data_IF_697077593011
#
_entry.id   IF_697077593011
#
_cell.length_a   1.000
_cell.length_b   1.000
_cell.length_c   1.000
_cell.angle_alpha   90.00
_cell.angle_beta   90.00
_cell.angle_gamma   90.00
#
_symmetry.space_group_name_H-M   'P 1'
#
loop_
_entity.id
_entity.type
_entity.pdbx_description
1 polymer ?
#
# COMPACT_ATOMS: atom_id res chain seq x y z
N UNK A 1 -17.66 16.78 11.79
CA UNK A 1 -17.48 16.07 10.44
C UNK A 1 -17.25 15.08 10.38
N UNK A 2 -17.54 13.80 9.82
CA UNK A 2 -16.59 12.38 10.06
C UNK A 2 -14.80 12.24 9.32
N UNK A 3 -14.11 12.27 9.64
CA UNK A 3 -12.84 12.49 9.03
C UNK A 3 -13.02 11.30 7.91
N UNK A 4 -12.33 11.94 6.71
CA UNK A 4 -12.28 10.50 5.87
C UNK A 4 -10.63 9.86 5.56
N UNK A 5 -10.09 8.84 5.86
CA UNK A 5 -9.17 7.90 6.18
C UNK A 5 -9.26 7.23 4.93
N UNK A 6 -7.55 7.09 4.64
CA UNK A 6 -7.11 5.70 3.61
C UNK A 6 -5.88 5.20 4.68
N UNK A 7 -5.41 3.74 4.07
CA UNK A 7 -4.41 2.75 4.65
C UNK A 7 -3.44 2.40 3.48
N UNK A 8 -2.37 2.79 3.67
CA UNK A 8 -1.12 2.50 2.82
C UNK A 8 -0.18 2.01 3.48
N UNK A 9 0.03 0.89 2.67
CA UNK A 9 1.51 0.24 2.98
C UNK A 9 2.58 0.67 2.27
N UNK A 10 3.55 1.25 2.75
CA UNK A 10 4.88 2.14 2.14
C UNK A 10 6.14 1.39 2.52
N UNK A 11 6.84 1.75 1.95
CA UNK A 11 8.63 2.08 2.27
C UNK A 11 8.68 2.58 3.26
N UNK A 12 10.27 2.38 4.09
CA UNK A 12 10.57 3.66 5.08
C UNK A 12 11.13 4.64 4.29
N UNK A 13 11.49 4.74 2.57
CA UNK A 13 11.59 5.41 2.06
C UNK A 13 11.07 6.79 2.01
N UNK A 14 11.66 8.08 2.68
CA UNK A 14 10.88 9.36 2.98
C UNK A 14 10.48 9.89 1.57
N UNK A 15 11.49 9.39 -0.04
CA UNK A 15 11.21 10.21 -0.95
C UNK A 15 9.43 9.58 -1.41
N UNK A 16 9.30 8.70 -0.77
CA UNK A 16 8.04 8.02 -1.29
C UNK A 16 6.35 8.19 -0.89
N UNK A 17 7.02 9.19 0.63
CA UNK A 17 5.73 9.43 1.25
C UNK A 17 4.82 10.27 0.94
N UNK A 18 5.06 11.88 0.21
CA UNK A 18 4.39 12.34 0.21
C UNK A 18 3.63 12.41 -1.06
N UNK A 19 4.45 11.81 -2.66
CA UNK A 19 3.94 11.73 -3.77
C UNK A 19 2.61 10.30 -3.37
N UNK A 20 2.95 9.53 -2.91
CA UNK A 20 1.37 8.64 -2.47
C UNK A 20 0.48 9.12 -1.36
N UNK A 21 0.93 9.88 -0.59
CA UNK A 21 -0.82 10.57 0.34
C UNK A 21 -1.25 11.49 -0.56
N UNK A 22 -0.33 12.18 -1.15
CA UNK A 22 -1.25 12.87 -2.08
C UNK A 22 -2.22 12.50 -3.23
N UNK A 23 -1.36 11.55 -3.67
CA UNK A 23 -2.11 10.83 -4.87
C UNK A 23 -3.38 10.08 -4.34
N UNK A 24 -3.37 9.52 -3.01
CA UNK A 24 -4.40 8.79 -2.13
C UNK A 24 -5.55 9.38 -1.49
N UNK A 25 -5.39 11.03 -1.41
CA UNK A 25 -6.38 12.01 -0.86
C UNK A 25 -6.99 12.19 -2.51
N UNK A 26 -5.96 12.76 -3.46
CA UNK A 26 -6.77 12.94 -4.79
C UNK A 26 -7.41 12.07 -5.16
N UNK A 27 -7.04 10.47 -5.65
CA UNK A 27 -8.20 9.55 -5.67
C UNK A 27 -9.04 8.94 -5.29
N UNK A 28 -8.87 8.99 -4.52
CA UNK A 28 -10.24 8.37 -3.00
C UNK A 28 -11.00 9.60 -2.39
N UNK A 29 -10.31 10.64 -2.74
CA UNK A 29 -11.39 11.79 -1.39
C UNK A 29 -11.39 11.77 0.00
N UNK A 30 -9.82 11.27 0.36
CA UNK A 30 -9.79 11.05 1.84
C UNK A 30 -8.48 12.29 2.05
N UNK A 31 -9.19 12.78 3.65
CA UNK A 31 -8.55 13.64 4.66
C UNK A 31 -7.31 13.38 4.89
N UNK A 32 -7.03 12.18 5.40
CA UNK A 32 -6.43 11.84 6.25
C UNK A 32 -5.21 10.33 5.34
N UNK A 33 -4.21 9.51 5.49
CA UNK A 33 -3.62 8.85 5.36
C UNK A 33 -2.69 7.98 6.18
N UNK A 34 -3.28 7.02 6.56
CA UNK A 34 -2.62 6.15 7.83
C UNK A 34 -1.25 5.40 7.06
N UNK A 35 -0.06 5.16 7.26
CA UNK A 35 1.16 5.20 6.43
C UNK A 35 1.62 3.74 7.54
N UNK A 36 1.47 2.41 6.95
CA UNK A 36 2.34 1.28 7.45
C UNK A 36 3.98 1.43 6.41
N UNK A 37 4.55 1.37 7.82
CA UNK A 37 5.88 1.50 6.58
C UNK A 37 7.17 0.68 7.03
N UNK A 38 7.42 -0.33 6.22
CA UNK A 38 8.93 -1.36 6.43
C UNK A 38 9.47 -1.63 5.20
N UNK A 39 10.80 -1.81 5.39
CA UNK A 39 11.63 -1.80 4.21
C UNK A 39 11.71 -2.32 2.93
N UNK A 40 11.19 -2.46 2.31
CA UNK A 40 10.63 -2.99 0.81
C UNK A 40 9.77 -3.49 0.73
N UNK A 41 8.67 -3.00 1.08
CA UNK A 41 7.36 -2.78 1.83
C UNK A 41 6.58 -3.85 0.72
N UNK A 42 6.56 -4.01 -0.87
CA UNK A 42 6.42 -4.84 -1.78
C UNK A 42 6.46 -6.04 -1.69
N UNK A 43 7.83 -6.12 -1.38
CA UNK A 43 8.46 -7.20 -1.26
C UNK A 43 8.27 -8.28 0.66
N UNK A 44 7.96 -7.11 1.34
CA UNK A 44 7.97 -7.95 2.51
C UNK A 44 6.41 -8.32 2.58
N UNK A 45 5.40 -7.60 1.92
CA UNK A 45 3.90 -8.29 1.11
C UNK A 45 4.01 -9.85 1.26
N UNK A 46 4.43 -9.43 -0.74
CA UNK A 46 4.36 -10.56 -1.63
C UNK A 46 5.48 -11.94 -1.01
N UNK A 47 6.18 -11.78 -0.39
CA UNK A 47 6.94 -12.78 0.37
C UNK A 47 5.76 -13.64 1.06
N UNK A 48 5.01 -13.42 1.41
CA UNK A 48 3.25 -13.37 2.66
C UNK A 48 4.85 -14.28 3.95
N UNK A 49 5.46 -13.92 3.76
CA UNK A 49 6.05 -14.38 5.76
C UNK A 49 4.94 -13.96 7.19
N UNK A 50 4.47 -15.39 7.50
CA UNK A 50 3.90 -15.41 8.28
C UNK A 50 3.79 -13.96 9.47
N UNK A 51 5.20 -13.95 10.07
CA UNK A 51 5.54 -12.96 11.06
C UNK A 51 5.47 -11.21 10.63
N UNK A 52 5.61 -11.30 9.23
CA UNK A 52 5.08 -9.84 8.94
C UNK A 52 3.78 -10.16 8.32
N UNK A 53 3.38 -10.60 8.00
CA UNK A 53 1.88 -10.64 7.63
C UNK A 53 0.91 -10.60 8.87
N UNK A 54 1.04 -11.34 9.82
CA UNK A 54 0.48 -10.84 10.97
C UNK A 54 0.27 -9.58 11.56
N UNK A 55 1.91 -9.31 11.68
CA UNK A 55 1.95 -7.48 12.30
C UNK A 55 0.67 -6.66 11.74
N UNK A 56 1.22 -6.86 9.97
CA UNK A 56 0.81 -5.56 8.75
C UNK A 56 -0.99 -5.95 8.64
N UNK A 57 -1.37 -7.20 9.12
CA UNK A 57 -2.75 -7.29 9.10
C UNK A 57 -3.31 -6.50 10.19
N UNK A 58 -2.65 -6.56 11.78
CA UNK A 58 -3.05 -6.14 12.93
C UNK A 58 -2.46 -4.53 12.70
N UNK A 59 -2.26 -4.08 12.08
CA UNK A 59 -1.56 -2.22 11.88
C UNK A 59 -3.28 -1.92 11.00
N UNK A 60 -3.49 -2.72 10.05
CA UNK A 60 -4.43 -2.24 8.32
C UNK A 60 -6.19 -2.79 9.43
N UNK A 61 -6.32 -3.86 10.43
CA UNK A 61 -7.25 -3.70 11.04
C UNK A 61 -7.53 -2.40 12.43
N UNK A 62 -6.37 -1.39 12.47
CA UNK A 62 -6.64 -0.66 13.20
C UNK A 62 -7.64 0.35 12.74
N UNK A 63 -6.91 1.12 11.09
CA UNK A 63 -7.05 2.00 10.43
C UNK A 63 -8.64 1.34 9.90
N UNK A 64 -8.64 0.28 9.78
CA UNK A 64 -9.93 -0.08 9.11
C UNK A 64 -11.12 -0.39 9.69
N UNK A 65 -10.91 -0.78 10.99
CA UNK A 65 -11.67 -0.67 12.30
C UNK A 65 -11.93 0.83 12.77
N UNK A 66 -11.04 1.32 13.53
CA UNK A 66 -10.89 3.00 14.09
C UNK A 66 -11.43 3.62 13.37
N UNK A 67 -11.05 3.85 11.97
CA UNK A 67 -10.82 4.70 11.01
C UNK A 67 -11.80 5.00 10.03
N UNK A 68 -12.41 3.50 10.13
CA UNK A 68 -13.09 3.42 8.69
C UNK A 68 -12.67 3.39 7.30
N UNK A 69 -11.52 3.48 7.51
CA UNK A 69 -10.69 2.94 5.73
C UNK A 69 -11.37 2.56 5.12
N UNK A 70 -11.50 3.18 4.23
CA UNK A 70 -12.06 1.91 2.82
C UNK A 70 -10.94 1.89 1.76
N UNK A 71 -9.61 2.07 2.13
CA UNK A 71 -8.44 1.71 0.68
C UNK A 71 -7.88 1.36 1.39
N UNK A 72 -7.06 0.31 0.84
CA UNK A 72 -5.83 -0.16 1.22
C UNK A 72 -4.57 -0.01 -0.34
N UNK A 73 -3.64 1.03 -0.55
CA UNK A 73 -2.55 1.24 -1.06
C UNK A 73 -1.52 -0.25 -0.71
N UNK A 74 -0.86 -0.32 -1.66
CA UNK A 74 0.77 -0.92 -1.56
C UNK A 74 1.62 -0.31 -2.32
N UNK A 75 2.42 -0.16 -2.22
CA UNK A 75 3.31 0.86 -2.89
C UNK A 75 4.91 -0.39 -2.99
N UNK A 76 5.07 -0.10 -4.58
CA UNK A 76 6.84 -0.87 -4.52
C UNK A 76 7.34 1.01 -4.77
N UNK A 77 8.78 0.84 -5.18
CA UNK A 77 9.22 2.60 -5.56
C UNK A 77 10.55 1.88 -6.90
N UNK A 78 10.85 2.92 -7.27
CA UNK A 78 12.37 2.86 -8.26
C UNK A 78 13.45 3.22 -7.05
N UNK A 79 14.62 2.86 -7.17
CA UNK A 79 15.97 2.83 -6.03
C UNK A 79 15.74 2.62 -4.62
N UNK A 80 15.29 1.52 -4.30
CA UNK A 80 15.00 1.00 -3.26
C UNK A 80 16.41 0.08 -2.47
N UNK A 81 16.96 0.62 -1.70
CA UNK A 81 17.52 -0.20 -1.35
C UNK A 81 17.54 -0.95 -0.14
N UNK A 82 16.22 -1.42 0.05
CA UNK A 82 15.99 -2.79 1.00
C UNK A 82 15.14 -3.81 0.04
N UNK A 83 15.07 -3.00 -1.18
CA UNK A 83 14.73 -4.38 -2.91
C UNK A 83 15.32 -3.51 -3.57
N UNK A 84 16.87 -4.31 -3.83
CA UNK A 84 17.50 -3.86 -5.01
C UNK A 84 17.04 -5.04 -5.65
N UNK A 85 15.99 -4.68 -6.66
CA UNK A 85 15.15 -4.92 -8.10
C UNK A 85 15.23 -4.14 -9.05
N UNK A 86 14.61 -4.76 -10.10
CA UNK A 86 14.33 -3.87 -11.47
C UNK A 86 12.52 -4.00 -11.07
N UNK A 87 12.51 -2.98 -11.79
CA UNK A 87 11.28 -2.62 -12.03
C UNK A 87 10.19 -3.55 -12.23
N UNK A 88 10.35 -4.84 -13.23
CA UNK A 88 9.59 -5.45 -13.54
C UNK A 88 9.29 -6.61 -12.44
N UNK A 89 10.39 -6.88 -11.25
CA UNK A 89 10.03 -7.51 -10.39
C UNK A 89 9.21 -6.58 -8.84
N UNK A 90 9.49 -5.20 -9.48
CA UNK A 90 8.56 -4.76 -7.91
C UNK A 90 7.24 -4.95 -8.70
N UNK A 91 6.84 -4.62 -10.27
CA UNK A 91 5.55 -5.15 -10.53
C UNK A 91 5.17 -6.30 -10.11
N UNK A 92 5.64 -6.98 -10.34
CA UNK A 92 5.11 -8.22 -10.07
C UNK A 92 5.31 -8.40 -8.70
N UNK A 93 6.03 -8.47 -7.40
CA UNK A 93 5.77 -7.67 -6.87
C UNK A 93 4.65 -7.40 -5.53
N UNK A 94 3.80 -5.84 -6.80
CA UNK A 94 2.92 -5.28 -5.79
C UNK A 94 1.95 -6.35 -6.44
N UNK A 95 1.70 -7.41 -7.53
CA UNK A 95 0.81 -7.31 -7.82
C UNK A 95 0.30 -8.84 -7.27
N UNK A 96 1.35 -9.60 -6.59
CA UNK A 96 1.32 -10.87 -5.40
C UNK A 96 1.14 -10.46 -4.74
N UNK A 97 1.53 -9.05 -3.91
CA UNK A 97 1.46 -8.30 -2.58
C UNK A 97 0.00 -8.10 -2.21
N UNK A 98 -0.57 -7.41 -3.19
CA UNK A 98 -2.19 -7.09 -3.21
C UNK A 98 -3.16 -7.70 -3.49
N UNK A 99 -2.92 -8.98 -4.42
CA UNK A 99 -3.58 -10.03 -4.16
C UNK A 99 -3.79 -10.63 -2.76
N UNK A 100 -2.68 -10.58 -2.24
CA UNK A 100 -2.23 -11.31 -0.68
C UNK A 100 -3.12 -10.93 0.01
N UNK A 101 -3.12 -9.37 0.05
CA UNK A 101 -3.83 -8.25 0.78
C UNK A 101 -5.18 -8.83 0.77
N UNK A 102 -5.34 -8.92 -0.44
CA UNK A 102 -6.89 -9.57 -0.85
C UNK A 102 -7.84 -10.26 -0.06
N UNK A 103 -6.91 -11.65 -0.32
CA UNK A 103 -6.89 -12.75 0.20
C UNK A 103 -7.16 -12.40 1.65
N UNK A 104 -6.87 -11.76 2.37
CA UNK A 104 -6.50 -11.29 3.94
C UNK A 104 -8.29 -10.73 3.80
N UNK A 105 -9.15 -10.17 3.70
CA UNK A 105 -10.75 -10.34 3.56
C UNK A 105 -11.05 -9.20 4.27
N UNK A 106 -10.29 -7.93 4.31
CA UNK A 106 -10.72 -6.88 4.79
C UNK A 106 -12.17 -5.76 4.53
N UNK A 107 -12.52 -5.47 4.93
CA UNK A 107 -14.17 -4.74 4.99
C UNK A 107 -13.67 -3.21 4.06
N UNK A 108 -13.17 -3.73 3.20
CA UNK A 108 -12.39 -2.20 2.31
C UNK A 108 -13.25 -2.29 0.82
N UNK A 109 -13.36 -0.94 0.53
CA UNK A 109 -14.16 -0.97 -0.95
C UNK A 109 -12.70 -1.03 -2.15
N UNK A 110 -11.94 -0.88 -1.82
CA UNK A 110 -10.27 -1.10 -2.68
C UNK A 110 -9.54 -1.47 -1.88
N UNK A 111 -9.09 -2.08 -3.03
CA UNK A 111 -7.25 -2.47 -2.69
C UNK A 111 -6.64 -2.21 -4.29
N UNK A 112 -5.30 -0.80 -4.16
CA UNK A 112 -5.00 -0.63 -5.22
C UNK A 112 -2.92 -0.74 -5.02
N UNK A 113 -2.69 -1.28 -6.19
CA UNK A 113 -0.88 -1.59 -5.90
C UNK A 113 -0.98 -0.40 -6.69
N UNK A 114 0.77 -0.05 -6.43
CA UNK A 114 0.94 1.57 -6.65
C UNK A 114 2.84 1.34 -7.04
N UNK A 115 2.96 2.28 -8.14
CA UNK A 115 4.22 2.01 -8.25
C UNK A 115 5.28 3.75 -8.29
N UNK A 116 5.84 3.81 -7.89
CA UNK A 116 6.04 5.34 -7.35
C UNK A 116 7.73 5.57 -8.27
N UNK A 117 7.95 5.76 -9.56
CA UNK A 117 8.92 5.87 -10.41
C UNK A 117 10.11 6.83 -10.36
N UNK A 118 11.09 6.90 -10.78
CA UNK A 118 12.28 7.91 -11.42
C UNK A 118 11.97 9.22 -11.12
N UNK A 119 10.47 9.90 -11.33
CA UNK A 119 10.27 11.39 -11.57
C UNK A 119 9.17 11.45 -10.61
N UNK A 120 9.42 10.45 -9.03
CA UNK A 120 8.19 10.25 -7.95
C UNK A 120 6.32 10.40 -8.38
N UNK A 121 6.71 9.96 -9.85
CA UNK A 121 5.16 9.96 -9.80
C UNK A 121 4.77 8.24 -9.54
N UNK A 122 3.11 8.29 -9.38
CA UNK A 122 2.46 7.08 -8.77
C UNK A 122 1.31 6.67 -9.68
N UNK A 123 1.95 5.15 -10.26
CA UNK A 123 1.30 4.63 -11.05
C UNK A 123 0.26 3.55 -10.69
N UNK A 124 -0.47 3.51 -11.04
CA UNK A 124 -1.48 2.11 -10.65
C UNK A 124 -0.81 0.38 -11.12
N UNK A 125 -0.25 -0.49 -10.36
CA UNK A 125 -0.15 -1.64 -11.23
C UNK A 125 -1.09 -2.40 -11.24
N UNK A 126 -1.86 -2.95 -9.70
CA UNK A 126 -3.21 -3.38 -9.89
C UNK A 126 -4.20 -3.08 -8.84
N UNK A 127 -5.36 -2.94 -9.26
CA UNK A 127 -6.43 -2.78 -8.62
C UNK A 127 -7.62 -3.30 -8.36
N UNK A 128 -8.36 -3.66 -7.11
CA UNK A 128 -9.07 -4.33 -6.64
C UNK A 128 -10.49 -3.79 -5.92
N UNK A 129 -11.53 -3.54 -6.82
CA UNK A 129 -12.91 -2.86 -6.45
C UNK A 129 -14.03 -4.25 -6.43
N UNK A 130 -14.27 -4.16 -4.95
CA UNK A 130 -15.67 -5.01 -3.40
C UNK A 130 -16.80 -4.67 -4.73
N UNK A 131 -17.47 -5.38 -5.18
CA UNK A 131 -18.74 -5.08 -5.83
C UNK A 131 -19.34 -5.85 -4.67
#
# INVERSE_FOLDING_TARGET
MKKSFGTVLNCIDGRTQIPVINWIKENFNVEYVDLITEPGMDKIVSEGNPFYSSRLKDKINISVKAHKSKIIGLVGHYDCAANPVDAEVHYKQIEEATNLIKNWNFLVDTIVGLWVDEFWEVHVVSLYKRI
#
